data_IF_914490114274
#
_entry.id   IF_914490114274
#
_cell.length_a   1.000
_cell.length_b   1.000
_cell.length_c   1.000
_cell.angle_alpha   90.00
_cell.angle_beta   90.00
_cell.angle_gamma   90.00
#
_symmetry.space_group_name_H-M   'P 1'
#
loop_
_entity.id
_entity.type
_entity.pdbx_description
1 polymer ?
#
# COMPACT_ATOMS: atom_id res chain seq x y z
N UNK A 1 -8.53 -5.09 6.11
CA UNK A 1 -9.46 -4.94 6.74
C UNK A 1 -9.12 -3.02 6.69
N UNK A 2 -10.38 -2.62 6.11
CA UNK A 2 -9.96 -1.12 5.91
C UNK A 2 -11.45 -0.14 5.71
N UNK A 3 -11.39 0.65 7.20
CA UNK A 3 -12.62 1.34 7.18
C UNK A 3 -13.86 0.86 7.61
N UNK A 4 -13.94 0.04 8.81
CA UNK A 4 -15.37 0.00 9.45
C UNK A 4 -14.89 0.92 10.47
N UNK A 5 -16.02 2.48 10.00
CA UNK A 5 -16.15 3.09 11.67
C UNK A 5 -15.41 4.50 11.55
N UNK A 6 -14.67 5.08 10.34
CA UNK A 6 -14.23 6.72 9.94
C UNK A 6 -15.50 7.33 9.79
N UNK A 7 -16.12 8.31 10.53
CA UNK A 7 -17.08 9.08 10.13
C UNK A 7 -16.12 10.75 9.54
N UNK A 8 -16.39 10.51 8.44
CA UNK A 8 -15.45 11.57 7.72
C UNK A 8 -16.41 12.80 8.08
N UNK A 9 -17.56 13.35 8.41
CA UNK A 9 -18.34 14.35 9.03
C UNK A 9 -17.78 15.18 10.14
N UNK A 10 -16.95 14.12 10.67
CA UNK A 10 -15.85 15.09 11.81
C UNK A 10 -14.80 15.13 11.91
N UNK A 11 -13.95 16.50 11.85
CA UNK A 11 -13.06 16.69 11.09
C UNK A 11 -11.99 15.91 12.12
N UNK A 12 -12.07 16.32 13.33
CA UNK A 12 -11.28 15.61 14.42
C UNK A 12 -11.22 14.18 14.79
N UNK A 13 -12.14 13.30 14.93
CA UNK A 13 -11.85 11.83 14.77
C UNK A 13 -10.99 11.68 13.62
N UNK A 14 -11.55 12.25 12.21
CA UNK A 14 -11.00 11.52 10.88
C UNK A 14 -9.23 11.88 10.96
N UNK A 15 -8.51 13.00 11.68
CA UNK A 15 -7.19 13.42 11.86
C UNK A 15 -6.83 12.52 13.22
N UNK A 16 -7.78 12.28 14.35
CA UNK A 16 -6.87 11.16 14.98
C UNK A 16 -6.88 9.96 14.65
N UNK A 17 -7.66 9.26 13.41
CA UNK A 17 -7.37 8.05 13.01
C UNK A 17 -6.40 8.35 12.04
N UNK A 18 -6.28 9.17 10.77
CA UNK A 18 -4.90 9.49 10.06
C UNK A 18 -3.70 9.19 11.06
N UNK A 19 -3.51 10.14 11.96
CA UNK A 19 -2.29 10.63 13.11
C UNK A 19 -2.33 8.79 13.49
N UNK A 20 -2.74 8.25 13.93
CA UNK A 20 -3.16 6.98 14.78
C UNK A 20 -2.31 5.53 13.28
N UNK A 21 -2.99 5.50 12.58
CA UNK A 21 -2.43 5.07 11.32
C UNK A 21 -1.52 5.51 10.82
N UNK A 22 -0.63 6.47 10.50
CA UNK A 22 0.78 6.89 10.07
C UNK A 22 1.59 6.33 11.56
N UNK A 23 1.04 6.09 12.41
CA UNK A 23 2.14 5.77 13.44
C UNK A 23 1.83 4.12 13.70
N UNK A 24 1.01 3.39 13.31
CA UNK A 24 0.81 2.07 13.02
C UNK A 24 1.61 1.50 12.14
N UNK A 25 1.79 2.07 10.91
CA UNK A 25 3.00 1.91 9.49
C UNK A 25 4.69 2.26 10.00
N UNK A 26 4.65 3.76 10.89
CA UNK A 26 5.62 4.14 11.18
C UNK A 26 6.27 3.24 11.91
N UNK A 27 5.88 2.25 12.67
CA UNK A 27 6.23 1.26 13.84
C UNK A 27 6.37 -0.08 13.75
N UNK A 28 5.74 -0.02 12.55
CA UNK A 28 5.70 -1.70 11.77
C UNK A 28 7.33 -1.76 11.26
N UNK A 29 7.95 -2.92 11.61
CA UNK A 29 9.23 -3.58 10.65
C UNK A 29 9.07 -3.45 9.16
N UNK A 30 7.64 -3.88 8.50
CA UNK A 30 8.00 -4.41 6.96
C UNK A 30 6.01 -3.87 6.81
N UNK A 31 5.84 -3.51 5.87
CA UNK A 31 4.66 -3.09 5.34
C UNK A 31 4.23 -4.19 4.01
N UNK A 32 3.40 -5.28 4.01
CA UNK A 32 3.27 -5.79 2.59
C UNK A 32 2.34 -5.30 1.53
N UNK A 33 2.58 -4.95 0.63
CA UNK A 33 1.50 -4.73 -0.61
C UNK A 33 1.67 -5.48 -1.61
N UNK A 34 0.16 -6.27 -1.48
CA UNK A 34 -0.29 -7.20 -2.96
C UNK A 34 -0.83 -6.32 -3.64
N UNK A 35 -0.19 -6.66 -5.14
CA UNK A 35 -0.60 -5.73 -6.20
C UNK A 35 -1.41 -6.96 -7.37
N UNK A 36 -2.61 -7.03 -7.06
CA UNK A 36 -3.51 -8.09 -7.59
C UNK A 36 -3.37 -7.80 -9.28
N UNK A 37 -3.25 -6.57 -9.76
CA UNK A 37 -3.14 -6.30 -11.01
C UNK A 37 -1.99 -5.97 -11.89
N UNK A 38 -0.38 -6.61 -11.14
CA UNK A 38 0.88 -6.78 -11.45
C UNK A 38 1.10 -8.16 -11.70
N UNK A 39 1.73 -8.33 -12.94
CA UNK A 39 1.97 -9.99 -13.67
C UNK A 39 3.71 -9.68 -13.21
N UNK A 40 4.33 -10.64 -13.14
CA UNK A 40 6.29 -11.11 -13.37
C UNK A 40 5.81 -11.46 -14.65
N UNK A 41 6.92 -10.61 -15.60
CA UNK A 41 6.76 -11.14 -16.97
C UNK A 41 8.78 -11.44 -16.92
N UNK A 42 8.84 -12.76 -17.32
CA UNK A 42 10.92 -13.46 -16.70
C UNK A 42 11.36 -12.41 -18.70
N UNK A 43 11.96 -11.69 -18.29
CA UNK A 43 12.84 -11.28 -19.33
C UNK A 43 13.95 -12.18 -20.33
N UNK A 44 14.42 -12.33 -21.81
CA UNK A 44 15.44 -13.06 -22.18
C UNK A 44 16.18 -12.85 -21.82
N UNK A 45 16.90 -11.88 -20.53
CA UNK A 45 18.12 -12.01 -19.59
C UNK A 45 18.52 -12.31 -18.39
N UNK A 46 17.07 -13.20 -18.14
CA UNK A 46 16.67 -13.85 -16.70
C UNK A 46 16.37 -12.91 -15.96
N UNK A 47 16.29 -11.44 -15.91
CA UNK A 47 15.60 -10.35 -15.26
C UNK A 47 13.34 -10.29 -14.83
N UNK A 48 13.46 -9.93 -13.89
CA UNK A 48 12.17 -9.60 -13.96
C UNK A 48 11.46 -8.33 -14.24
N UNK A 49 10.45 -8.63 -15.01
CA UNK A 49 9.65 -7.28 -15.63
C UNK A 49 8.19 -7.33 -14.75
N UNK A 50 7.76 -6.53 -13.85
CA UNK A 50 6.58 -5.87 -13.06
C UNK A 50 5.82 -5.09 -14.18
N UNK A 51 5.15 -5.69 -15.06
CA UNK A 51 4.10 -5.03 -15.88
C UNK A 51 2.97 -4.59 -15.26
N UNK A 52 2.62 -3.19 -15.76
CA UNK A 52 1.22 -2.26 -14.80
C UNK A 52 1.92 -2.08 -13.31
N UNK A 53 2.67 -2.17 -13.47
CA UNK A 53 3.28 -1.42 -11.70
C UNK A 53 3.04 -0.11 -11.17
N UNK A 54 3.37 0.74 -12.10
CA UNK A 54 3.14 2.05 -11.95
C UNK A 54 1.39 2.46 -12.37
N UNK A 55 1.00 1.93 -12.87
CA UNK A 55 -0.29 1.64 -12.71
C UNK A 55 -1.51 1.05 -12.12
N UNK A 56 -0.75 0.10 -11.08
CA UNK A 56 -1.54 -0.81 -10.24
C UNK A 56 -2.84 0.08 -9.97
N UNK A 57 -3.89 -0.52 -9.72
CA UNK A 57 -5.28 0.38 -8.67
C UNK A 57 -4.61 0.23 -7.37
N UNK A 58 -3.58 -0.52 -6.69
CA UNK A 58 -3.24 0.04 -5.25
C UNK A 58 -2.78 1.56 -5.21
N UNK A 59 -2.02 2.08 -6.05
CA UNK A 59 -1.77 3.20 -6.21
C UNK A 59 -3.14 4.58 -6.11
N UNK A 60 -4.17 4.03 -6.13
CA UNK A 60 -5.44 4.87 -6.61
C UNK A 60 -6.06 4.65 -5.61
N UNK A 61 -6.04 3.88 -4.10
CA UNK A 61 -6.83 3.81 -2.88
C UNK A 61 -6.31 4.74 -2.00
N UNK A 62 -7.44 5.63 -1.39
CA UNK A 62 -7.01 6.24 -0.84
C UNK A 62 -6.29 6.12 0.86
N UNK A 63 -5.63 5.27 1.11
CA UNK A 63 -4.90 5.28 2.30
C UNK A 63 -3.61 4.79 1.95
N UNK A 64 -3.35 4.19 0.76
CA UNK A 64 -1.85 3.71 -0.27
C UNK A 64 -0.50 4.72 0.17
N UNK A 65 -0.65 6.17 0.23
CA UNK A 65 -0.11 7.07 0.66
C UNK A 65 0.89 6.89 1.74
N UNK A 66 0.18 6.58 2.84
CA UNK A 66 0.60 6.42 4.20
C UNK A 66 1.21 4.80 4.01
N UNK A 67 0.42 4.17 3.79
CA UNK A 67 1.05 2.77 3.39
C UNK A 67 2.69 2.65 3.27
N UNK A 68 3.04 3.55 2.18
CA UNK A 68 4.42 3.46 1.18
C UNK A 68 5.42 5.00 2.05
N UNK A 69 4.86 5.90 2.76
CA UNK A 69 5.91 6.62 3.28
C UNK A 69 6.06 6.43 4.57
N UNK A 70 4.83 5.90 5.46
CA UNK A 70 5.45 6.04 6.93
C UNK A 70 6.16 4.96 7.31
N UNK A 71 5.83 3.74 6.71
CA UNK A 71 6.94 2.62 7.46
C UNK A 71 8.29 2.95 6.49
N UNK A 72 9.65 2.01 7.52
CA UNK A 72 10.88 2.07 6.74
C UNK A 72 11.02 0.94 5.34
N UNK A 73 10.45 -0.17 5.62
CA UNK A 73 10.13 -0.82 4.01
C UNK A 73 8.85 -1.00 4.14
N UNK A 74 9.06 -1.43 2.44
CA UNK A 74 7.45 -1.82 1.83
C UNK A 74 8.10 -3.05 1.26
N UNK A 75 7.34 -3.95 0.82
CA UNK A 75 7.51 -5.03 0.16
C UNK A 75 6.35 -5.30 -0.80
N UNK A 76 6.61 -4.97 -2.41
CA UNK A 76 5.44 -5.31 -3.40
C UNK A 76 5.67 -6.72 -3.56
N UNK A 77 4.37 -7.17 -3.48
CA UNK A 77 4.16 -8.69 -3.93
C UNK A 77 3.28 -8.21 -5.18
N UNK A 78 3.40 -9.01 -6.64
CA UNK A 78 2.67 -9.10 -7.61
C UNK A 78 1.65 -10.35 -7.47
N UNK A 79 0.64 -10.44 -8.62
CA UNK A 79 -0.44 -11.65 -8.45
C UNK A 79 0.07 -12.73 -8.65
N UNK A 80 1.34 -13.52 -8.65
CA UNK A 80 1.98 -14.79 -8.53
C UNK A 80 3.04 -15.28 -7.32
N UNK A 81 2.84 -14.18 -5.84
CA UNK A 81 3.27 -14.27 -4.99
C UNK A 81 2.69 -15.31 -4.38
#
# INVERSE_FOLDING_TARGET
>A
VDTCGIDKTSSAELSEAINSMYKWYENSATCFAYLPDVTAQTQPDGSYCFQNFRSSCWFTRGWTLQEMIAPRSVEFYSSEW
#
